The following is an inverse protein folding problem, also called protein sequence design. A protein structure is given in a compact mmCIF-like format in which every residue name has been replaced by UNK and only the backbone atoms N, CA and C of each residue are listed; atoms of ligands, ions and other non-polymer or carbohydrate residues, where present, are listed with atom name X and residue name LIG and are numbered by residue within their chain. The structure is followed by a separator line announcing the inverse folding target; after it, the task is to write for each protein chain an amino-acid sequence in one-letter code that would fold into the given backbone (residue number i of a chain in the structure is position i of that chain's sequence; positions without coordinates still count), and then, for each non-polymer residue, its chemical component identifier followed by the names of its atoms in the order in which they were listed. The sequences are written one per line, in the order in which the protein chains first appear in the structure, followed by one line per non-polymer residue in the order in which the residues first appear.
data_IF_016922205858
#
_entry.id   IF_016922205858
#
_cell.length_a   1.000
_cell.length_b   1.000
_cell.length_c   1.000
_cell.angle_alpha   90.00
_cell.angle_beta   90.00
_cell.angle_gamma   90.00
#
_symmetry.space_group_name_H-M   'P 1'
#
loop_
_entity.id
_entity.type
_entity.pdbx_description
1 polymer ?
#
# COMPACT_ATOMS: atom_id res chain seq x y z
N UNK A 1 7.60 27.63 14.92
CA UNK A 1 7.44 26.40 15.36
C UNK A 1 6.13 26.12 15.11
N UNK A 2 6.57 24.88 14.12
CA UNK A 2 5.51 24.17 13.13
C UNK A 2 5.19 22.85 14.19
N UNK A 3 4.09 23.05 14.50
CA UNK A 3 3.76 21.96 15.39
C UNK A 3 2.71 21.22 14.42
N UNK A 4 3.16 20.47 13.86
CA UNK A 4 3.08 19.07 13.61
C UNK A 4 1.66 18.38 12.56
N UNK A 5 1.76 18.90 11.50
CA UNK A 5 0.59 18.50 10.57
C UNK A 5 0.99 16.52 10.21
N UNK A 6 1.78 16.43 11.09
CA UNK A 6 1.59 15.02 11.15
C UNK A 6 0.91 13.93 12.39
N UNK A 7 0.27 14.90 12.76
CA UNK A 7 -0.68 14.01 13.79
C UNK A 7 -2.14 13.37 12.84
N UNK A 8 -1.92 14.60 11.93
CA UNK A 8 -3.49 14.72 11.20
C UNK A 8 -2.80 13.76 9.76
N UNK A 9 -1.82 13.68 9.21
CA UNK A 9 -1.55 12.85 8.14
C UNK A 9 -1.37 11.48 8.89
N UNK A 10 -2.05 10.67 10.08
CA UNK A 10 -1.59 9.20 10.33
C UNK A 10 -0.17 8.72 10.22
N UNK A 11 0.84 9.60 9.99
CA UNK A 11 2.57 9.35 9.32
C UNK A 11 2.85 8.15 10.56
N UNK A 12 3.42 7.48 9.64
CA UNK A 12 4.26 6.01 10.46
C UNK A 12 5.48 5.60 9.74
N UNK A 13 6.36 4.77 10.38
CA UNK A 13 7.37 4.16 9.52
C UNK A 13 7.02 2.75 9.61
N UNK A 14 7.08 2.29 8.20
CA UNK A 14 7.53 0.70 8.09
C UNK A 14 8.39 0.22 8.14
N UNK A 15 9.56 0.44 7.53
CA UNK A 15 10.89 -0.12 7.56
C UNK A 15 11.75 1.47 7.51
N UNK A 16 12.81 1.90 8.93
CA UNK A 16 13.44 2.61 8.97
C UNK A 16 13.92 3.14 8.09
N UNK A 17 14.12 4.57 7.68
CA UNK A 17 14.40 4.99 6.21
C UNK A 17 14.17 4.47 4.90
N UNK A 18 13.16 3.13 5.15
CA UNK A 18 12.84 2.27 3.66
C UNK A 18 11.17 2.93 3.28
N UNK A 19 10.67 2.72 4.21
CA UNK A 19 9.13 2.92 3.90
C UNK A 19 8.18 3.21 4.95
N UNK A 20 7.44 4.31 4.39
CA UNK A 20 6.85 5.37 5.38
C UNK A 20 5.16 5.08 5.06
N UNK A 21 4.03 4.97 6.31
CA UNK A 21 2.63 5.27 5.71
C UNK A 21 2.03 6.37 6.03
N UNK A 22 0.97 7.45 5.20
CA UNK A 22 0.47 8.02 5.96
C UNK A 22 -1.31 8.05 4.79
N UNK A 23 -2.27 8.96 5.91
CA UNK A 23 -3.22 9.56 5.12
C UNK A 23 -2.45 10.46 3.63
N UNK A 24 -3.73 11.09 3.02
CA UNK A 24 -3.29 11.56 1.72
C UNK A 24 -2.63 12.84 2.08
N UNK A 25 -1.58 12.75 1.65
CA UNK A 25 -0.79 14.44 1.70
C UNK A 25 -1.12 15.36 0.91
N UNK A 26 -1.64 15.34 -0.33
CA UNK A 26 -1.99 16.73 -1.02
C UNK A 26 -0.82 17.78 -1.59
N UNK A 27 -1.26 18.93 -1.17
CA UNK A 27 -0.54 19.98 -1.03
C UNK A 27 0.99 19.71 -0.04
N UNK A 28 1.00 18.72 0.60
CA UNK A 28 2.02 19.05 1.44
C UNK A 28 3.28 18.00 1.01
N UNK A 29 2.57 17.07 -0.19
CA UNK A 29 3.55 16.04 -0.79
C UNK A 29 5.13 16.85 -0.33
N UNK A 30 5.31 18.11 -1.23
CA UNK A 30 6.98 18.45 -1.50
C UNK A 30 7.45 18.56 0.16
N UNK A 31 6.96 19.12 1.26
CA UNK A 31 7.70 19.13 2.24
C UNK A 31 7.69 17.42 2.87
N UNK A 32 6.97 16.56 2.73
CA UNK A 32 7.34 15.18 3.20
C UNK A 32 8.13 14.62 1.97
N UNK A 33 8.34 14.95 0.71
CA UNK A 33 9.50 14.39 0.01
C UNK A 33 10.62 14.80 0.71
N UNK A 34 11.12 16.16 1.15
CA UNK A 34 12.25 16.76 0.84
C UNK A 34 12.77 16.46 2.74
N UNK A 35 11.36 16.24 3.57
CA UNK A 35 12.07 15.63 4.77
C UNK A 35 12.26 14.30 5.02
N UNK A 36 11.88 13.44 4.24
CA UNK A 36 11.65 11.86 4.05
C UNK A 36 12.63 11.09 3.13
N UNK A 37 13.03 12.25 2.64
CA UNK A 37 13.99 12.19 1.20
C UNK A 37 13.63 10.84 0.34
N UNK A 38 11.83 10.64 0.12
CA UNK A 38 11.44 9.90 -0.78
C UNK A 38 11.70 9.82 -1.90
N UNK A 39 11.78 8.86 -2.52
CA UNK A 39 12.57 8.69 -3.90
C UNK A 39 11.02 7.63 -4.81
N UNK A 40 9.92 7.41 -4.04
CA UNK A 40 8.51 6.70 -4.48
C UNK A 40 7.58 7.33 -3.96
N UNK A 41 6.10 7.68 -3.91
CA UNK A 41 5.21 7.91 -3.77
C UNK A 41 4.05 6.13 -4.34
N UNK A 42 3.51 5.58 -3.30
CA UNK A 42 2.24 4.76 -4.09
C UNK A 42 0.88 5.15 -3.64
N UNK A 43 0.11 5.42 -4.18
CA UNK A 43 -1.18 6.19 -3.53
C UNK A 43 -2.28 5.07 -4.58
N UNK A 44 -2.40 5.21 -2.84
CA UNK A 44 -3.85 3.56 -3.26
C UNK A 44 -5.50 4.47 -2.86
N UNK A 45 -5.26 5.86 -2.94
CA UNK A 45 -6.64 6.22 -2.83
C UNK A 45 -7.38 6.60 -4.64
N UNK A 46 -6.18 6.62 -5.37
CA UNK A 46 -6.56 7.03 -6.93
C UNK A 46 -7.59 8.83 -6.57
N UNK A 47 -7.44 9.48 -7.93
CA UNK A 47 -8.01 10.65 -7.91
C UNK A 47 -8.15 11.04 -9.54
N UNK A 48 -8.67 12.28 -10.42
CA UNK A 48 -8.79 12.71 -11.14
C UNK A 48 -8.51 14.06 -11.21
N UNK A 49 -8.45 14.29 -12.74
CA UNK A 49 -7.88 15.86 -12.83
C UNK A 49 -8.39 16.85 -12.22
N UNK A 50 -9.73 16.77 -11.92
CA UNK A 50 -10.73 17.49 -11.01
C UNK A 50 -10.15 17.62 -9.47
N UNK A 51 -9.78 16.50 -8.94
CA UNK A 51 -9.15 16.29 -7.75
C UNK A 51 -7.96 17.47 -7.46
N UNK A 52 -8.03 18.26 -6.81
CA UNK A 52 -6.93 19.48 -6.30
C UNK A 52 -5.62 18.87 -6.16
N UNK A 53 -6.35 18.29 -4.57
CA UNK A 53 -5.14 17.67 -3.93
C UNK A 53 -4.17 16.66 -5.05
N UNK A 54 -5.19 15.42 -5.76
CA UNK A 54 -4.07 15.02 -6.88
C UNK A 54 -3.44 15.47 -8.11
N UNK A 55 -3.63 16.74 -8.24
CA UNK A 55 -3.14 16.90 -9.01
C UNK A 55 -1.58 18.14 -8.44
N UNK A 56 -1.94 18.36 -7.16
CA UNK A 56 -0.94 18.69 -6.45
C UNK A 56 0.24 17.74 -6.56
N UNK A 57 -0.71 16.43 -5.74
CA UNK A 57 0.09 15.52 -5.18
C UNK A 57 1.47 15.22 -6.66
N UNK A 58 0.55 14.57 -8.04
CA UNK A 58 1.56 14.29 -8.73
C UNK A 58 2.40 15.34 -9.34
N UNK A 59 2.04 16.78 -9.42
CA UNK A 59 2.75 17.69 -9.48
C UNK A 59 3.86 17.46 -8.62
N UNK A 60 3.82 17.69 -7.73
CA UNK A 60 5.02 17.90 -6.13
C UNK A 60 5.75 16.84 -6.66
N UNK A 61 5.18 14.94 -7.10
CA UNK A 61 6.07 14.45 -6.96
C UNK A 61 6.82 14.60 -8.48
N UNK A 62 6.52 14.99 -9.57
CA UNK A 62 7.27 14.69 -10.71
C UNK A 62 8.36 15.61 -10.87
N UNK A 63 8.15 17.50 -9.72
CA UNK A 63 9.07 18.03 -10.09
C UNK A 63 10.17 17.68 -8.96
N UNK A 64 10.13 17.20 -8.29
CA UNK A 64 11.03 16.34 -7.46
C UNK A 64 12.09 15.38 -7.90
N UNK A 65 11.15 14.82 -8.87
CA UNK A 65 11.89 13.48 -9.96
C UNK A 65 11.43 11.65 -8.83
N UNK A 66 10.60 12.38 -7.97
CA UNK A 66 10.22 10.82 -6.95
C UNK A 66 9.04 9.99 -8.34
N UNK A 67 9.31 8.79 -8.07
CA UNK A 67 8.26 8.11 -8.95
C UNK A 67 6.78 7.93 -8.08
N UNK A 68 6.06 8.09 -9.18
CA UNK A 68 4.72 8.71 -8.21
C UNK A 68 4.01 7.17 -8.98
N UNK A 69 3.26 6.12 -8.38
CA UNK A 69 2.52 4.92 -8.33
C UNK A 69 0.84 5.21 -8.07
N UNK A 70 0.01 5.36 -9.37
CA UNK A 70 -0.79 5.20 -8.45
C UNK A 70 -1.90 3.81 -9.10
N UNK A 71 -2.27 3.54 -7.83
CA UNK A 71 -2.96 2.05 -7.85
C UNK A 71 -4.10 2.11 -6.52
N UNK A 72 -5.40 2.44 -7.77
CA UNK A 72 -6.69 2.78 -6.50
C UNK A 72 -7.26 1.13 -5.77
N UNK A 73 -7.36 1.35 -4.67
CA UNK A 73 -7.90 0.35 -3.85
C UNK A 73 -9.62 0.67 -3.19
N UNK A 74 -10.51 -0.68 -3.77
CA UNK A 74 -11.53 -0.26 -2.63
C UNK A 74 -11.24 0.14 -1.01
N UNK A 75 -12.06 0.68 -0.45
CA UNK A 75 -11.99 0.88 0.96
C UNK A 75 -12.90 -0.39 2.06
N UNK A 76 -13.99 -1.09 0.69
CA UNK A 76 -14.59 -1.94 1.50
C UNK A 76 -14.91 -2.99 1.48
N UNK A 77 -14.27 -3.55 -0.27
CA UNK A 77 -14.28 -4.86 -0.70
C UNK A 77 -12.81 -5.21 -0.65
N UNK A 78 -12.37 -6.20 -0.46
CA UNK A 78 -11.16 -7.21 -0.37
C UNK A 78 -10.59 -7.32 -2.16
N UNK A 79 -9.42 -6.99 -2.12
CA UNK A 79 -8.66 -6.55 -3.35
C UNK A 79 -8.51 -8.04 -4.49
N UNK A 80 -9.32 -7.41 -5.51
CA UNK A 80 -8.97 -8.32 -6.40
C UNK A 80 -7.56 -9.13 -6.60
N UNK A 81 -7.50 -10.66 -7.58
CA UNK A 81 -6.18 -11.30 -7.45
C UNK A 81 -5.33 -9.94 -8.18
N UNK A 82 -5.88 -9.47 -9.41
CA UNK A 82 -4.83 -8.70 -10.10
C UNK A 82 -4.13 -7.44 -9.53
N UNK A 83 -5.11 -6.88 -8.59
CA UNK A 83 -4.94 -5.81 -7.29
C UNK A 83 -3.73 -5.98 -6.84
N UNK A 84 -3.69 -7.31 -5.99
CA UNK A 84 -3.20 -8.14 -5.10
C UNK A 84 -1.44 -7.94 -5.76
N UNK A 85 -1.36 -8.61 -6.91
CA UNK A 85 -0.62 -8.71 -7.85
C UNK A 85 0.44 -7.73 -8.28
N UNK A 86 -0.52 -6.70 -8.92
CA UNK A 86 0.17 -5.18 -9.17
C UNK A 86 0.67 -4.76 -7.61
N UNK A 87 -0.10 -4.95 -6.48
CA UNK A 87 0.58 -3.91 -5.34
C UNK A 87 1.66 -4.53 -4.99
N UNK A 88 1.83 -6.16 -5.13
CA UNK A 88 3.32 -6.63 -4.61
C UNK A 88 3.99 -6.71 -5.73
N UNK A 89 3.91 -6.51 -6.78
CA UNK A 89 5.24 -6.43 -8.20
C UNK A 89 5.50 -4.74 -7.51
N UNK A 90 4.46 -3.78 -7.11
CA UNK A 90 4.78 -2.54 -7.39
C UNK A 90 5.72 -2.19 -5.88
N UNK A 91 5.26 -2.94 -4.51
CA UNK A 91 6.21 -3.00 -3.71
C UNK A 91 7.51 -3.16 -4.11
N UNK A 92 7.46 -4.15 -4.47
CA UNK A 92 9.11 -4.88 -4.75
C UNK A 92 9.76 -4.16 -5.53
N UNK A 93 9.40 -3.09 -6.68
CA UNK A 93 9.98 -2.41 -7.56
C UNK A 93 10.52 -1.33 -7.32
N UNK A 94 9.49 -0.44 -6.52
CA UNK A 94 9.50 1.18 -5.95
C UNK A 94 10.93 1.34 -5.14
N UNK A 95 11.00 2.22 -5.63
CA UNK A 95 12.34 3.15 -5.30
C UNK A 95 12.29 3.51 -3.53
N UNK A 96 13.64 2.84 -2.27
CA UNK A 96 13.24 3.17 -1.54
C UNK A 96 13.86 4.90 -1.31
N UNK A 97 13.28 5.85 -0.43
CA UNK A 97 12.45 4.99 0.66
C UNK A 97 10.70 5.77 -0.19
N UNK A 98 10.04 4.61 -0.21
CA UNK A 98 8.73 5.08 -0.17
C UNK A 98 7.53 5.43 0.66
N UNK A 99 6.35 6.03 0.56
CA UNK A 99 5.61 6.28 0.72
C UNK A 99 4.33 5.79 0.25
N UNK A 100 4.11 5.17 1.39
CA UNK A 100 2.08 4.26 0.86
C UNK A 100 1.15 4.99 1.53
N UNK A 101 0.14 5.85 0.94
CA UNK A 101 -1.07 6.71 1.04
C UNK A 101 -2.22 5.90 0.68
N UNK A 102 -3.60 6.64 1.36
CA UNK A 102 -4.77 6.49 0.99
C UNK A 102 -5.64 7.53 1.21
N UNK A 103 -6.65 7.43 1.83
CA UNK A 103 -7.21 8.86 2.62
C UNK A 103 -7.04 9.17 3.42
N UNK A 104 -7.31 8.09 4.65
CA UNK A 104 -7.17 8.21 5.72
C UNK A 104 -5.75 7.49 6.71
N UNK A 105 -4.73 6.91 5.47
CA UNK A 105 -3.99 6.04 6.24
C UNK A 105 -3.84 5.05 6.68
N UNK A 106 -5.45 4.54 7.28
CA UNK A 106 -5.76 3.16 8.01
C UNK A 106 -5.93 2.21 6.99
N UNK A 107 -7.08 1.64 6.24
CA UNK A 107 -7.01 0.72 5.89
C UNK A 107 -6.42 -0.20 4.83
N UNK A 108 -6.51 0.35 3.52
CA UNK A 108 -5.75 0.23 2.66
C UNK A 108 -4.19 0.18 2.94
N UNK A 109 -3.99 1.38 3.73
CA UNK A 109 -2.39 1.52 3.36
C UNK A 109 -1.99 0.42 4.51
N UNK A 110 -3.13 -0.17 5.35
CA UNK A 110 -2.97 -1.16 6.51
C UNK A 110 -2.58 -2.86 5.59
N UNK A 111 -3.30 -2.67 4.81
CA UNK A 111 -3.02 -3.77 3.72
C UNK A 111 -1.87 -3.63 2.91
N UNK A 112 -1.36 -2.66 2.17
CA UNK A 112 -0.44 -2.53 1.40
C UNK A 112 1.01 -2.33 2.49
N UNK A 113 0.88 -2.00 3.99
CA UNK A 113 1.70 -2.47 5.01
C UNK A 113 2.05 -3.84 5.21
N UNK A 114 0.96 -4.27 5.37
CA UNK A 114 1.29 -6.25 5.29
C UNK A 114 1.80 -6.87 4.34
N UNK A 115 1.41 -6.47 3.07
CA UNK A 115 1.93 -6.89 1.81
C UNK A 115 3.00 -6.28 1.64
N UNK A 116 3.64 -5.12 2.21
CA UNK A 116 5.27 -4.42 1.80
C UNK A 116 5.93 -5.55 3.27
N UNK A 117 5.40 -6.13 4.28
CA UNK A 117 6.02 -6.77 5.49
C UNK A 117 6.17 -8.15 5.15
N UNK A 118 5.23 -8.76 3.85
CA UNK A 118 5.24 -10.18 3.55
C UNK A 118 6.24 -10.05 2.49
N UNK A 119 6.59 -9.37 1.60
CA UNK A 119 7.16 -9.43 0.33
C UNK A 119 8.42 -9.02 0.33
N UNK A 120 8.02 -7.53 1.04
CA UNK A 120 10.02 -6.87 0.76
C UNK A 120 10.73 -7.11 1.95
N UNK A 121 10.12 -7.29 3.54
CA UNK A 121 10.55 -7.51 4.68
C UNK A 121 10.61 -9.17 5.03
N UNK A 122 9.79 -10.00 4.14
CA UNK A 122 9.90 -11.53 4.31
C UNK A 122 9.25 -11.98 5.95
N UNK A 123 8.48 -11.10 6.79
CA UNK A 123 8.08 -11.48 7.88
C UNK A 123 6.19 -12.41 7.84
N UNK A 124 6.50 -13.19 8.55
CA UNK A 124 5.38 -14.28 8.49
C UNK A 124 4.03 -13.72 8.72
N UNK A 125 2.99 -13.98 8.48
CA UNK A 125 1.86 -13.35 8.50
C UNK A 125 1.45 -12.68 9.52
N UNK A 126 1.57 -13.89 10.94
CA UNK A 126 1.49 -13.01 12.62
C UNK A 126 2.09 -12.06 12.27
N UNK A 127 3.47 -11.90 11.82
CA UNK A 127 3.81 -10.43 12.57
C UNK A 127 3.70 -9.28 10.94
N UNK A 128 3.19 -9.96 10.06
CA UNK A 128 3.17 -8.95 8.53
C UNK A 128 1.54 -8.05 9.43
N UNK A 129 0.61 -8.99 10.41
CA UNK A 129 -0.64 -8.54 9.88
C UNK A 129 0.02 -6.94 11.36
N UNK A 130 0.73 -6.55 12.14
CA UNK A 130 0.69 -5.74 12.72
C UNK A 130 0.68 -4.35 11.68
N UNK A 131 1.03 -4.57 10.34
CA UNK A 131 -0.11 -3.23 9.62
C UNK A 131 -1.11 -3.18 9.91
N UNK A 132 -2.41 -3.65 9.86
CA UNK A 132 -3.81 -2.96 10.72
C UNK A 132 -3.35 -3.19 12.19
N UNK A 133 -3.26 -1.58 12.58
CA UNK A 133 -3.27 -1.44 13.90
C UNK A 133 -4.31 -0.47 14.50
N UNK A 134 -5.09 -0.49 15.34
CA UNK A 134 -5.90 0.24 15.80
C UNK A 134 -5.47 1.85 16.32
N UNK A 135 -3.72 1.58 16.28
CA UNK A 135 -3.14 3.26 16.59
C UNK A 135 -3.41 3.59 14.98
N UNK A 136 -3.25 3.37 14.08
CA UNK A 136 -3.83 3.86 13.11
C UNK A 136 -5.07 3.95 12.11
N UNK A 137 -5.72 3.69 13.27
CA UNK A 137 -7.33 3.92 12.74
C UNK A 137 -8.42 2.40 12.79
N UNK A 138 -7.51 1.82 12.59
CA UNK A 138 -7.89 0.64 12.21
C UNK A 138 -8.65 -0.27 12.86
N UNK A 139 -10.07 -0.29 13.16
CA UNK A 139 -10.79 -0.56 14.25
C UNK A 139 -11.94 -2.04 13.71
N UNK A 140 -11.53 -3.01 13.55
CA UNK A 140 -12.10 -4.43 13.04
C UNK A 140 -13.42 -4.96 13.29
N UNK A 141 -14.37 -4.47 14.44
CA UNK A 141 -15.51 -4.13 15.18
C UNK A 141 -16.71 -3.81 14.74
N UNK A 142 -16.34 -2.60 13.55
CA UNK A 142 -16.97 -1.73 12.82
C UNK A 142 -17.70 -2.36 11.47
N UNK A 143 -17.41 -3.48 11.07
CA UNK A 143 -17.79 -4.28 10.12
C UNK A 143 -17.33 -3.52 8.77
N UNK A 144 -16.16 -3.36 8.87
CA UNK A 144 -15.41 -2.39 7.76
C UNK A 144 -13.86 -3.36 8.00
N UNK A 145 -12.96 -3.98 7.51
CA UNK A 145 -13.30 -4.23 6.05
C UNK A 145 -12.55 -5.98 5.58
N UNK A 146 -12.93 -6.03 4.64
CA UNK A 146 -12.49 -7.16 4.01
C UNK A 146 -10.99 -7.53 3.92
N UNK A 147 -10.41 -6.71 3.74
CA UNK A 147 -8.94 -6.25 3.00
C UNK A 147 -7.44 -7.33 4.09
N UNK A 148 -8.24 -7.57 5.20
CA UNK A 148 -7.60 -8.80 5.95
C UNK A 148 -7.83 -9.72 5.89
N UNK A 149 -8.69 -10.15 5.15
CA UNK A 149 -9.06 -11.95 4.58
C UNK A 149 -8.29 -12.87 3.81
N UNK A 150 -7.39 -11.81 2.70
CA UNK A 150 -6.41 -12.28 2.26
C UNK A 150 -4.99 -13.11 2.62
N UNK A 151 -4.94 -12.38 3.77
CA UNK A 151 -3.68 -12.52 4.39
C UNK A 151 -4.30 -13.49 5.67
N UNK A 152 -5.54 -13.85 6.24
CA UNK A 152 -5.72 -14.70 6.97
C UNK A 152 -5.73 -15.98 5.72
N UNK A 153 -6.44 -15.76 4.82
CA UNK A 153 -6.39 -17.42 4.03
C UNK A 153 -5.29 -17.95 3.56
N UNK A 154 -4.26 -16.45 3.38
CA UNK A 154 -2.78 -17.27 2.95
C UNK A 154 -2.08 -17.73 4.63
N UNK A 155 -2.18 -17.43 5.67
CA UNK A 155 -2.18 -17.70 6.81
C UNK A 155 -2.33 -19.59 7.12
N UNK A 156 -3.56 -19.27 6.86
CA UNK A 156 -4.43 -20.83 6.82
C UNK A 156 -3.75 -21.63 5.44
N UNK A 157 -3.64 -21.63 4.46
CA UNK A 157 -2.98 -22.44 3.56
C UNK A 157 -1.70 -22.63 3.75
N UNK A 158 -0.73 -21.63 4.17
CA UNK A 158 0.84 -22.11 4.64
C UNK A 158 0.27 -22.94 6.13
N UNK A 159 -0.27 -22.78 6.74
CA UNK A 159 -0.46 -24.00 7.94
C UNK A 159 -0.87 -25.48 7.34
N UNK A 160 -1.84 -25.53 6.95
CA UNK A 160 -2.76 -26.99 5.94
C UNK A 160 -1.47 -27.66 5.22
N UNK A 161 -0.77 -26.84 3.94
CA UNK A 161 0.35 -27.07 3.78
C UNK A 161 1.85 -27.55 4.43
N UNK A 162 1.20 -26.77 5.58
CA UNK A 162 3.06 -27.24 6.55
C UNK A 162 4.27 -26.77 6.02
N UNK A 163 4.09 -25.77 5.48
CA UNK A 163 4.97 -24.65 4.42
C UNK A 163 5.38 -23.32 5.40
N UNK A 164 6.39 -23.08 5.54
CA UNK A 164 7.20 -21.48 6.07
C UNK A 164 6.33 -20.34 5.11
N UNK A 165 6.75 -19.13 5.59
CA UNK A 165 6.22 -18.02 5.13
C UNK A 165 7.83 -17.79 4.07
N UNK A 166 7.27 -17.58 2.76
CA UNK A 166 8.64 -16.45 1.64
C UNK A 166 8.03 -15.98 0.86
N UNK A 167 8.44 -14.60 0.31
CA UNK A 167 7.83 -13.67 -0.27
C UNK A 167 7.40 -14.31 -1.66
N UNK A 168 8.06 -14.93 -2.44
CA UNK A 168 7.86 -15.55 -4.03
C UNK A 168 6.22 -16.31 -3.70
N UNK A 169 6.55 -17.22 -2.38
CA UNK A 169 5.22 -18.38 -2.18
C UNK A 169 3.87 -17.32 -1.96
N UNK A 170 3.97 -16.05 -1.54
CA UNK A 170 2.91 -15.42 -1.13
C UNK A 170 1.91 -15.13 -2.42
N UNK A 171 3.18 -14.51 -3.87
CA UNK A 171 2.91 -13.94 -4.69
C UNK A 171 2.68 -15.20 -5.79
N UNK A 172 2.93 -16.60 -5.10
CA UNK A 172 2.50 -17.56 -6.30
C UNK A 172 1.56 -17.77 -5.34
N UNK A 173 0.83 -17.81 -4.49
CA UNK A 173 -0.47 -18.49 -3.19
C UNK A 173 -1.39 -17.19 -4.05
N UNK A 174 -1.17 -15.90 -4.49
CA UNK A 174 -1.94 -14.83 -4.88
C UNK A 174 -2.77 -15.31 -6.05
N UNK A 175 -1.73 -15.38 -7.02
CA UNK A 175 -1.59 -16.23 -8.26
C UNK A 175 -2.75 -17.56 -8.66
N UNK A 176 -2.12 -18.46 -8.01
CA UNK A 176 -2.72 -19.98 -7.73
C UNK A 176 -4.18 -19.97 -7.25
N UNK A 177 -3.72 -19.82 -6.04
CA UNK A 177 -5.07 -20.19 -5.39
C UNK A 177 -5.80 -19.20 -4.50
N UNK A 178 -5.57 -17.80 -4.18
CA UNK A 178 -6.39 -17.11 -3.69
C UNK A 178 -7.83 -16.90 -4.05
N UNK A 179 -8.64 -16.93 -3.49
CA UNK A 179 -10.28 -17.16 -3.75
C UNK A 179 -10.79 -15.77 -4.35
N UNK A 180 -10.98 -15.23 -5.46
CA UNK A 180 -11.00 -14.09 -6.47
C UNK A 180 -11.73 -14.62 -7.46
N UNK A 181 -12.87 -13.58 -7.84
CA UNK A 181 -13.67 -13.47 -8.85
C UNK A 181 -13.06 -13.36 -10.46
N UNK A 182 -11.89 -12.15 -10.02
CA UNK A 182 -10.90 -12.39 -11.60
C UNK A 182 -9.77 -13.77 -11.56
N UNK A 183 -9.56 -13.69 -12.76
CA UNK A 183 -8.99 -15.26 -13.32
C UNK A 183 -7.68 -14.63 -13.41
N UNK A 184 -6.89 -16.05 -13.12
CA UNK A 184 -5.36 -16.14 -12.90
C UNK A 184 -4.56 -15.66 -13.81
N UNK A 185 -4.54 -14.67 -14.20
CA UNK A 185 -3.38 -13.77 -14.92
C UNK A 185 -2.68 -12.74 -14.57
N UNK A 186 -1.07 -13.23 -15.20
CA UNK A 186 -0.06 -12.20 -14.12
C UNK A 186 -0.24 -10.88 -14.79
N UNK A 187 -0.86 -9.72 -14.17
CA UNK A 187 -1.46 -8.27 -14.83
C UNK A 187 0.15 -7.44 -15.27
N UNK A 188 0.55 -6.79 -16.14
CA UNK A 188 1.34 -6.23 -16.81
C UNK A 188 1.37 -5.25 -15.96
N UNK A 189 2.88 -4.96 -15.36
CA UNK A 189 3.31 -4.00 -14.21
C UNK A 189 3.21 -2.36 -14.91
N UNK A 190 2.18 -1.69 -13.45
CA UNK A 190 2.30 -0.17 -13.69
C UNK A 190 3.61 0.34 -13.72
N UNK A 191 3.41 1.49 -14.66
CA UNK A 191 4.61 2.57 -14.69
C UNK A 191 4.19 3.70 -13.93
N UNK A 192 5.53 4.20 -13.64
CA UNK A 192 5.48 5.09 -12.53
C UNK A 192 4.79 6.73 -13.35
N UNK A 193 3.87 7.04 -13.02
CA UNK A 193 3.18 8.15 -13.58
C UNK A 193 1.05 7.87 -12.92
N UNK A 194 0.41 9.12 -13.59
CA UNK A 194 -0.92 8.98 -12.98
C UNK A 194 -1.50 7.95 -13.65
N UNK A 195 -2.73 7.76 -13.45
CA UNK A 195 -3.44 6.56 -14.29
C UNK A 195 -4.29 7.27 -15.61
N UNK A 196 -4.53 8.81 -15.05
CA UNK A 196 -4.97 9.73 -16.00
C UNK A 196 -3.92 10.78 -16.46
N UNK A 197 -4.28 11.45 -17.81
CA UNK A 197 -3.49 12.55 -18.04
C UNK A 197 -3.76 13.92 -16.76
N UNK A 198 -2.70 14.30 -16.38
CA UNK A 198 -3.12 15.32 -15.05
C UNK A 198 -1.96 16.65 -15.59
#
# INVERSE_FOLDING_TARGET
MAIRPYVSLNLGEIAPGRAYRSSTPGGWVGGLIEERKLASILNLRGGEATDRWYVEEVRGAREAGVDFYDLPLSAVRRPTRRELLLLIDVLAAARPPLLIHCRAGADRTGLATVVYNLTVLGLPPERAMDGFSAFYGHFPVLGTQRLHEPIDEYAAWLKAEGLPHAPDRFRRWVFEHYPADDPSVDPRPIAAGPRHPV
#
